data_IF_740886082683
#
_entry.id   IF_740886082683
#
_cell.length_a   1.000
_cell.length_b   1.000
_cell.length_c   1.000
_cell.angle_alpha   90.00
_cell.angle_beta   90.00
_cell.angle_gamma   90.00
#
_symmetry.space_group_name_H-M   'P 1'
#
loop_
_entity.id
_entity.type
_entity.pdbx_description
1 polymer ?
#
# COMPACT_ATOMS: atom_id res chain seq x y z
N UNK A 1 56.93 -72.79 31.53
CA UNK A 1 55.57 -71.54 31.28
C UNK A 1 55.40 -70.28 30.89
N UNK A 2 55.57 -69.87 29.84
CA UNK A 2 56.08 -68.64 29.58
C UNK A 2 54.29 -67.61 29.96
N UNK A 3 54.47 -67.04 30.91
CA UNK A 3 53.95 -65.61 31.26
C UNK A 3 52.89 -64.77 29.79
N UNK A 4 51.84 -65.10 29.66
CA UNK A 4 51.23 -64.21 28.54
C UNK A 4 50.96 -62.83 29.32
N UNK A 5 51.67 -62.11 28.55
CA UNK A 5 51.76 -60.14 28.63
C UNK A 5 50.17 -59.96 28.40
N UNK A 6 49.34 -59.52 28.90
CA UNK A 6 48.28 -59.08 28.69
C UNK A 6 48.29 -57.29 27.66
N UNK A 7 47.95 -57.45 26.73
CA UNK A 7 48.02 -55.84 25.82
C UNK A 7 46.90 -55.24 25.97
N UNK A 8 45.55 -56.10 26.64
CA UNK A 8 44.09 -55.99 26.49
C UNK A 8 43.86 -54.68 27.26
N UNK A 9 44.71 -54.46 28.29
CA UNK A 9 44.49 -53.16 28.85
C UNK A 9 44.55 -51.78 28.40
N UNK A 10 45.44 -51.44 27.64
CA UNK A 10 45.70 -50.25 27.48
C UNK A 10 44.96 -49.55 26.03
N UNK A 11 44.16 -50.51 25.33
CA UNK A 11 42.78 -49.96 24.51
C UNK A 11 41.81 -49.60 24.95
N UNK A 12 41.71 -49.98 26.19
CA UNK A 12 40.64 -49.54 27.29
C UNK A 12 40.82 -48.22 27.92
N UNK A 13 42.20 -47.52 28.05
CA UNK A 13 42.25 -46.34 28.12
C UNK A 13 42.57 -45.23 27.35
N UNK A 14 43.02 -45.99 26.05
CA UNK A 14 42.63 -44.50 25.12
C UNK A 14 41.69 -44.61 24.56
N UNK A 15 40.88 -45.54 24.30
CA UNK A 15 39.34 -45.46 24.03
C UNK A 15 38.52 -44.36 25.10
N UNK A 16 38.60 -44.79 26.02
CA UNK A 16 38.09 -43.61 27.12
C UNK A 16 38.09 -42.47 27.10
N UNK A 17 39.84 -42.37 26.72
CA UNK A 17 40.24 -40.75 26.53
C UNK A 17 39.90 -40.19 25.16
N UNK A 18 39.76 -41.47 24.17
CA UNK A 18 39.20 -40.13 23.37
C UNK A 18 37.43 -40.22 23.28
N UNK A 19 36.59 -41.16 24.03
CA UNK A 19 35.34 -40.66 24.34
C UNK A 19 35.19 -39.59 25.01
N UNK A 20 36.33 -39.61 25.87
CA UNK A 20 35.42 -37.79 27.03
C UNK A 20 35.89 -36.98 25.93
N UNK A 21 36.62 -36.97 25.36
CA UNK A 21 37.06 -35.60 24.34
C UNK A 21 36.34 -35.88 23.23
N UNK A 22 35.61 -36.43 23.06
CA UNK A 22 34.34 -36.59 21.82
C UNK A 22 33.14 -35.70 22.91
N UNK A 23 32.51 -36.07 23.51
CA UNK A 23 31.83 -35.89 24.76
C UNK A 23 32.34 -34.43 24.83
N UNK A 24 33.45 -33.94 25.19
CA UNK A 24 33.51 -32.74 25.26
C UNK A 24 33.09 -31.72 23.99
N UNK A 25 33.66 -32.17 22.95
CA UNK A 25 33.66 -31.39 21.57
C UNK A 25 31.47 -31.12 21.64
N UNK A 26 30.74 -32.47 21.79
CA UNK A 26 29.72 -32.50 21.53
C UNK A 26 28.90 -31.78 22.71
N UNK A 27 29.22 -31.66 24.03
CA UNK A 27 29.24 -30.09 24.89
C UNK A 27 29.08 -28.69 24.87
N UNK A 28 30.47 -29.01 23.68
CA UNK A 28 31.03 -27.56 23.79
C UNK A 28 29.75 -27.22 22.32
N UNK A 29 29.36 -27.83 21.50
CA UNK A 29 28.35 -27.81 20.03
C UNK A 29 27.03 -27.83 20.47
N UNK A 30 26.32 -28.25 21.51
CA UNK A 30 25.13 -27.94 22.03
C UNK A 30 24.92 -26.58 23.11
N UNK A 31 26.23 -25.64 24.04
CA UNK A 31 26.43 -24.92 24.22
C UNK A 31 26.14 -23.41 23.02
N UNK A 32 27.03 -24.04 21.83
CA UNK A 32 27.12 -23.18 20.81
C UNK A 32 25.56 -22.88 20.16
N UNK A 33 25.14 -24.03 19.71
CA UNK A 33 23.82 -24.39 19.32
C UNK A 33 22.75 -23.66 19.83
N UNK A 34 22.40 -23.59 21.88
CA UNK A 34 21.71 -22.84 22.20
C UNK A 34 21.73 -21.18 22.10
N UNK A 35 23.20 -20.72 21.99
CA UNK A 35 23.15 -19.43 21.66
C UNK A 35 22.80 -19.18 20.04
N UNK A 36 23.01 -19.82 19.06
CA UNK A 36 22.91 -19.52 17.72
C UNK A 36 20.85 -19.35 17.57
N UNK A 37 20.80 -20.49 18.58
CA UNK A 37 18.43 -20.38 18.42
C UNK A 37 18.68 -19.10 18.93
N UNK A 38 18.61 -18.69 20.28
CA UNK A 38 18.75 -17.61 21.25
C UNK A 38 18.66 -16.46 20.37
N UNK A 39 19.69 -16.29 19.29
CA UNK A 39 20.22 -15.29 18.78
C UNK A 39 19.25 -14.81 17.45
N UNK A 40 18.78 -15.85 17.01
CA UNK A 40 17.89 -15.82 16.00
C UNK A 40 16.21 -16.01 16.53
N UNK A 41 15.74 -16.02 17.52
CA UNK A 41 15.08 -15.24 18.43
C UNK A 41 14.64 -14.53 18.64
N UNK A 42 15.86 -13.64 19.12
CA UNK A 42 15.97 -12.47 19.69
C UNK A 42 16.17 -11.31 18.56
N UNK A 43 16.78 -11.67 17.30
CA UNK A 43 16.35 -11.35 15.72
C UNK A 43 15.43 -10.83 15.32
N UNK A 44 14.00 -12.01 15.32
CA UNK A 44 13.27 -12.04 14.96
C UNK A 44 12.13 -11.00 15.70
N UNK A 45 12.48 -10.70 17.33
CA UNK A 45 11.85 -9.98 18.24
C UNK A 45 12.64 -8.15 17.97
N UNK A 46 13.50 -8.16 17.66
CA UNK A 46 14.72 -6.97 16.94
C UNK A 46 13.71 -6.57 15.77
N UNK A 47 13.44 -7.33 14.66
CA UNK A 47 13.12 -7.05 13.46
C UNK A 47 11.58 -6.78 13.70
N UNK A 48 10.93 -7.05 14.24
CA UNK A 48 9.48 -6.86 14.72
C UNK A 48 9.24 -5.67 15.43
N UNK A 49 10.32 -5.58 16.55
CA UNK A 49 10.34 -4.06 17.24
C UNK A 49 10.33 -2.67 16.50
N UNK A 50 11.50 -3.03 15.23
CA UNK A 50 12.17 -2.26 14.63
C UNK A 50 10.98 -1.93 13.81
N UNK A 51 9.64 -2.61 12.83
CA UNK A 51 8.83 -2.69 12.19
C UNK A 51 7.61 -1.86 13.18
N UNK A 52 7.34 -2.05 14.17
CA UNK A 52 6.17 -1.31 14.93
C UNK A 52 6.28 -0.59 15.44
N UNK A 53 7.55 -0.34 15.75
CA UNK A 53 8.06 0.76 16.13
C UNK A 53 7.91 2.29 14.73
N UNK A 54 8.74 1.89 14.22
CA UNK A 54 8.34 2.94 12.44
C UNK A 54 6.94 3.15 11.91
N UNK A 55 6.03 1.98 12.62
CA UNK A 55 5.01 1.84 11.80
C UNK A 55 3.86 3.13 12.79
N UNK A 56 4.37 3.04 14.25
CA UNK A 56 3.07 3.88 15.25
C UNK A 56 3.91 5.07 15.19
N UNK A 57 5.21 5.17 14.84
CA UNK A 57 5.56 6.55 15.01
C UNK A 57 4.98 7.02 13.36
N UNK A 58 4.62 6.13 12.24
CA UNK A 58 3.76 6.77 11.00
C UNK A 58 2.54 7.06 11.54
N UNK A 59 1.50 6.97 12.10
CA UNK A 59 0.02 7.62 12.38
C UNK A 59 0.43 8.14 13.33
N UNK A 60 1.16 8.22 14.72
CA UNK A 60 1.04 9.32 15.98
C UNK A 60 2.42 10.05 15.67
N UNK A 61 3.11 10.26 14.83
CA UNK A 61 4.11 10.94 14.89
C UNK A 61 4.83 11.00 16.35
N UNK A 62 4.59 10.42 16.84
CA UNK A 62 5.24 10.73 18.63
C UNK A 62 6.53 9.23 18.93
N UNK A 63 7.34 10.03 19.44
CA UNK A 63 8.55 9.15 19.43
C UNK A 63 7.69 8.02 21.23
N UNK A 64 7.46 8.61 21.78
CA UNK A 64 6.88 7.67 23.29
C UNK A 64 5.91 6.60 22.65
N UNK A 65 4.81 6.81 21.84
CA UNK A 65 3.75 5.80 20.99
C UNK A 65 4.70 4.51 20.21
N UNK A 66 5.74 5.50 19.61
CA UNK A 66 6.16 4.11 18.84
C UNK A 66 7.32 3.45 19.57
N UNK A 67 7.90 3.73 20.68
CA UNK A 67 8.44 3.56 21.74
C UNK A 67 8.04 2.45 22.67
N UNK A 68 6.64 2.44 22.54
CA UNK A 68 5.45 1.95 23.40
C UNK A 68 4.69 0.37 22.12
N UNK A 69 4.76 1.14 21.01
CA UNK A 69 4.52 -0.10 19.68
C UNK A 69 5.65 -1.17 19.35
N UNK A 70 6.99 -0.81 19.31
CA UNK A 70 7.64 -1.47 19.64
C UNK A 70 8.37 -2.16 20.78
N UNK A 71 8.02 -1.93 21.93
CA UNK A 71 7.72 -2.72 22.94
C UNK A 71 6.98 -3.71 23.26
N UNK A 72 6.16 -3.41 22.66
CA UNK A 72 4.97 -4.89 22.74
C UNK A 72 4.79 -5.22 21.35
N UNK A 73 5.49 -5.15 20.29
CA UNK A 73 5.73 -6.35 19.62
C UNK A 73 7.04 -7.13 19.77
N UNK A 74 8.40 -6.97 20.67
CA UNK A 74 9.25 -7.78 21.09
C UNK A 74 8.33 -8.29 22.32
N UNK A 75 7.55 -7.88 23.30
CA UNK A 75 6.57 -8.81 24.05
C UNK A 75 5.93 -10.35 22.88
N UNK A 76 5.30 -9.50 22.33
CA UNK A 76 4.29 -10.59 21.53
C UNK A 76 5.35 -11.57 21.13
N UNK A 77 6.69 -11.27 20.86
CA UNK A 77 7.81 -12.59 20.34
C UNK A 77 8.08 -13.37 21.23
N UNK A 78 7.66 -12.87 22.42
CA UNK A 78 8.29 -13.68 23.83
C UNK A 78 9.20 -13.19 24.77
N UNK A 79 9.75 -11.98 24.15
CA UNK A 79 10.98 -11.07 25.00
C UNK A 79 10.13 -10.33 25.47
N UNK A 80 9.62 -10.11 27.17
CA UNK A 80 8.81 -9.25 28.48
C UNK A 80 9.77 -8.67 28.87
N UNK A 81 10.21 -7.46 28.76
CA UNK A 81 11.35 -6.80 29.41
C UNK A 81 11.67 -5.44 29.53
N UNK A 82 12.78 -4.81 30.45
CA UNK A 82 12.44 -3.35 30.60
C UNK A 82 12.47 -2.81 28.88
N UNK A 83 11.75 -1.64 28.80
CA UNK A 83 11.73 -0.89 27.82
C UNK A 83 12.10 0.19 27.65
N UNK A 84 13.14 0.52 27.22
CA UNK A 84 14.14 2.29 27.42
C UNK A 84 14.68 2.59 26.44
N UNK A 85 16.13 3.69 26.46
CA UNK A 85 16.71 4.02 24.85
C UNK A 85 17.99 3.66 25.47
N UNK A 86 18.85 3.38 24.58
CA UNK A 86 19.98 3.25 25.18
C UNK A 86 20.89 4.13 24.46
N UNK A 87 21.88 5.10 25.08
CA UNK A 87 22.32 6.12 23.72
C UNK A 87 23.65 5.82 23.41
N UNK A 88 24.36 4.79 23.90
CA UNK A 88 25.29 3.96 23.43
C UNK A 88 24.93 3.17 22.54
N UNK A 89 23.86 2.55 22.12
CA UNK A 89 23.49 1.74 20.47
C UNK A 89 23.90 0.50 21.23
N UNK A 90 23.91 0.34 22.88
CA UNK A 90 24.11 -1.11 23.51
C UNK A 90 22.80 -0.96 24.30
N UNK A 91 22.12 -2.31 24.25
CA UNK A 91 21.12 -2.66 25.86
C UNK A 91 21.90 -3.34 26.66
N UNK A 92 21.74 -3.20 27.85
CA UNK A 92 22.07 -4.22 28.97
C UNK A 92 21.70 -5.31 28.97
N UNK A 93 22.48 -6.40 28.83
CA UNK A 93 21.61 -8.08 29.02
C UNK A 93 21.51 -8.87 30.72
N UNK A 94 21.60 -7.76 31.74
CA UNK A 94 21.42 -7.73 32.87
C UNK A 94 19.66 -8.88 32.92
N UNK A 95 19.09 -8.54 32.81
CA UNK A 95 18.09 -9.55 32.32
C UNK A 95 17.36 -9.30 30.72
N UNK A 96 16.47 -9.44 30.40
CA UNK A 96 15.75 -8.87 29.14
C UNK A 96 15.50 -7.70 29.01
N UNK A 97 16.31 -6.88 27.80
CA UNK A 97 16.38 -5.69 27.97
C UNK A 97 15.53 -5.13 26.12
N UNK A 98 15.08 -4.39 25.90
CA UNK A 98 14.38 -3.50 24.58
C UNK A 98 14.53 -2.45 24.80
N UNK A 99 15.82 -2.20 23.99
CA UNK A 99 16.35 -0.27 23.59
C UNK A 99 15.79 -0.09 22.27
N UNK A 100 14.50 0.87 22.46
CA UNK A 100 14.44 1.16 21.36
C UNK A 100 14.53 2.80 20.89
N UNK A 101 15.22 3.14 19.87
CA UNK A 101 16.04 4.52 19.83
C UNK A 101 15.54 5.13 18.39
N UNK A 102 14.84 6.66 18.75
CA UNK A 102 14.82 7.10 17.00
C UNK A 102 15.05 8.98 17.48
N UNK A 103 16.12 9.25 16.60
CA UNK A 103 17.46 8.18 15.71
C UNK A 103 17.91 6.65 16.27
N UNK A 104 18.60 5.89 15.61
CA UNK A 104 19.64 5.41 15.64
C UNK A 104 20.71 5.46 16.45
N UNK A 105 21.41 5.24 17.30
CA UNK A 105 22.06 5.62 18.32
C UNK A 105 23.65 4.78 17.81
N UNK A 106 23.36 3.80 16.60
CA UNK A 106 24.98 2.89 15.93
C UNK A 106 24.50 2.81 14.80
N UNK A 107 25.56 2.53 13.73
CA UNK A 107 25.78 2.41 12.42
C UNK A 107 25.21 3.24 11.59
N UNK A 108 25.18 3.42 9.98
CA UNK A 108 24.97 4.39 9.44
C UNK A 108 23.94 5.40 9.13
N UNK A 109 23.16 5.39 10.46
CA UNK A 109 21.62 5.80 10.33
C UNK A 109 21.71 7.16 11.32
N UNK A 110 22.70 7.45 12.46
CA UNK A 110 22.53 7.87 13.42
C UNK A 110 22.46 9.62 13.59
N UNK A 111 22.74 10.43 12.46
CA UNK A 111 21.88 11.31 12.47
C UNK A 111 20.49 11.56 11.78
N UNK A 112 19.86 10.63 11.37
CA UNK A 112 18.69 10.57 10.74
C UNK A 112 17.30 10.57 11.39
N UNK A 113 17.22 11.79 12.12
CA UNK A 113 16.35 12.01 13.00
C UNK A 113 14.77 11.94 12.62
N UNK A 114 13.93 11.06 13.04
CA UNK A 114 12.44 11.07 12.39
C UNK A 114 12.57 10.21 11.39
N UNK A 115 13.50 9.41 10.92
CA UNK A 115 12.98 8.82 9.58
C UNK A 115 13.86 7.03 10.13
N UNK A 116 14.45 6.69 10.93
CA UNK A 116 14.56 5.64 11.32
C UNK A 116 14.55 5.24 12.84
N UNK A 117 14.26 3.89 13.40
CA UNK A 117 13.53 3.48 14.42
C UNK A 117 14.43 2.13 14.29
N UNK A 118 15.70 2.63 15.22
CA UNK A 118 16.66 1.15 15.63
C UNK A 118 15.70 0.56 16.94
N UNK A 119 15.79 -0.91 17.13
CA UNK A 119 15.35 -1.47 17.93
C UNK A 119 16.33 -2.61 18.22
N UNK A 120 16.81 -3.03 19.48
CA UNK A 120 17.77 -3.69 19.90
C UNK A 120 17.35 -4.47 21.38
N UNK A 121 17.10 -5.43 21.05
CA UNK A 121 16.82 -6.83 22.31
C UNK A 121 18.10 -7.58 22.76
N UNK A 122 18.03 -7.65 23.83
CA UNK A 122 19.08 -8.38 24.52
C UNK A 122 18.56 -9.08 25.59
N UNK A 123 19.16 -10.37 25.73
CA UNK A 123 18.65 -11.32 26.88
C UNK A 123 19.71 -12.12 27.28
N UNK A 124 19.99 -12.62 28.93
CA UNK A 124 21.47 -13.44 29.09
C UNK A 124 20.98 -15.01 28.47
N UNK A 125 21.50 -15.59 27.51
CA UNK A 125 21.07 -17.07 27.50
C UNK A 125 22.16 -17.71 28.40
N UNK A 126 21.08 -19.04 28.86
CA UNK A 126 21.96 -19.99 29.97
C UNK A 126 22.61 -21.10 29.03
N UNK A 127 24.22 -21.19 29.31
CA UNK A 127 24.78 -22.70 28.48
C UNK A 127 24.15 -23.45 29.04
N UNK A 128 24.66 -24.99 28.40
CA UNK A 128 24.27 -26.48 29.17
C UNK A 128 24.94 -26.90 29.81
N UNK A 129 26.48 -26.68 29.25
CA UNK A 129 27.56 -27.35 29.33
C UNK A 129 28.50 -26.54 30.20
N UNK A 130 28.39 -24.95 29.75
CA UNK A 130 29.63 -24.38 30.67
C UNK A 130 28.37 -23.88 31.54
N UNK A 131 28.82 -23.24 33.19
CA UNK A 131 28.00 -23.30 34.36
C UNK A 131 28.32 -21.46 34.23
N UNK A 132 26.65 -20.65 33.58
CA UNK A 132 26.98 -19.43 33.54
C UNK A 132 26.35 -19.02 32.60
N UNK A 133 25.61 -17.72 32.13
CA UNK A 133 24.72 -17.32 31.18
C UNK A 133 25.98 -15.98 30.66
N UNK A 134 25.38 -16.28 28.79
CA UNK A 134 26.29 -15.06 28.68
C UNK A 134 24.97 -14.40 27.68
N UNK A 135 25.25 -12.87 27.59
CA UNK A 135 24.99 -11.84 26.83
C UNK A 135 24.78 -12.21 25.38
N UNK A 136 23.16 -12.36 24.68
CA UNK A 136 22.87 -12.34 23.37
C UNK A 136 22.59 -10.95 23.30
N UNK A 137 22.66 -10.56 22.02
CA UNK A 137 22.13 -8.87 21.72
C UNK A 137 21.75 -9.33 20.02
N UNK A 138 20.91 -8.57 19.85
CA UNK A 138 20.32 -8.45 18.07
C UNK A 138 19.92 -6.85 17.88
N UNK A 139 20.17 -6.62 16.72
CA UNK A 139 19.61 -5.26 16.44
C UNK A 139 19.21 -5.21 15.23
N UNK A 140 18.12 -4.73 14.72
CA UNK A 140 17.04 -4.12 13.61
C UNK A 140 16.91 -2.38 13.68
N UNK A 141 17.70 -2.37 12.41
CA UNK A 141 16.40 -0.59 12.20
C UNK A 141 16.10 -1.05 10.84
N UNK A 142 14.66 -0.14 11.33
CA UNK A 142 13.78 -0.08 10.07
C UNK A 142 13.69 1.54 9.72
N UNK A 143 13.83 1.60 8.50
CA UNK A 143 12.89 3.14 7.77
C UNK A 143 11.49 3.32 8.04
N UNK A 144 11.75 4.54 8.69
CA UNK A 144 10.36 4.85 8.10
C UNK A 144 10.00 5.38 6.78
N UNK A 145 8.55 5.12 6.39
CA UNK A 145 8.06 4.54 5.37
C UNK A 145 8.27 6.31 4.48
N UNK A 146 9.10 5.99 3.10
CA UNK A 146 9.15 6.90 1.99
C UNK A 146 7.64 6.77 1.47
N UNK A 147 7.54 8.17 0.91
CA UNK A 147 6.97 7.68 -0.49
C UNK A 147 6.47 6.73 -1.01
N UNK A 148 5.18 5.74 -1.24
CA UNK A 148 4.31 5.00 -1.74
C UNK A 148 5.07 4.79 -3.70
N UNK A 149 5.91 3.96 -3.55
CA UNK A 149 6.71 3.92 -4.85
C UNK A 149 5.47 3.21 -5.62
N UNK A 150 3.97 2.71 -5.58
CA UNK A 150 3.09 2.62 -6.23
C UNK A 150 2.15 3.60 -6.13
N UNK A 151 1.41 3.84 -7.61
CA UNK A 151 0.24 4.61 -7.67
C UNK A 151 -0.76 4.13 -8.35
N UNK A 152 -0.54 2.70 -9.24
CA UNK A 152 -1.25 1.89 -9.37
C UNK A 152 -1.48 0.34 -8.39
N UNK A 153 -3.29 0.73 -7.85
CA UNK A 153 -3.04 -0.20 -6.78
C UNK A 153 -3.72 -1.79 -7.43
N UNK A 154 -3.90 -2.87 -8.18
CA UNK A 154 -5.04 -3.75 -7.80
C UNK A 154 -5.01 -4.58 -6.84
N UNK A 155 -5.82 -5.35 -6.73
CA UNK A 155 -6.07 -5.54 -5.08
C UNK A 155 -7.07 -6.47 -5.44
N UNK A 156 -7.46 -7.34 -6.40
CA UNK A 156 -8.29 -8.52 -6.48
C UNK A 156 -7.47 -9.49 -5.63
N UNK A 157 -7.59 -10.50 -4.74
CA UNK A 157 -6.69 -11.45 -4.29
C UNK A 157 -6.36 -12.92 -5.32
N UNK A 158 -7.66 -13.04 -6.31
CA UNK A 158 -7.37 -13.82 -7.45
C UNK A 158 -8.19 -13.11 -8.86
N UNK A 159 -7.66 -13.50 -9.70
CA UNK A 159 -8.45 -13.58 -11.06
C UNK A 159 -7.24 -12.44 -11.72
N UNK A 160 -7.99 -12.14 -13.11
CA UNK A 160 -6.46 -11.29 -13.90
C UNK A 160 -7.25 -9.65 -13.37
N UNK A 161 -6.22 -9.31 -12.61
CA UNK A 161 -6.05 -7.89 -12.19
C UNK A 161 -5.64 -6.53 -12.89
N UNK A 162 -4.87 -7.04 -13.70
CA UNK A 162 -3.95 -6.15 -14.79
C UNK A 162 -4.83 -6.74 -16.09
N UNK A 163 -5.44 -6.24 -16.94
CA UNK A 163 -5.90 -6.97 -18.18
C UNK A 163 -5.46 -5.67 -19.17
N UNK A 164 -4.75 -5.92 -20.26
CA UNK A 164 -4.34 -4.68 -21.46
C UNK A 164 -4.54 -5.41 -22.47
N UNK A 165 -5.38 -4.84 -23.38
CA UNK A 165 -5.95 -5.11 -24.97
C UNK A 165 -5.66 -4.57 -26.03
N UNK A 166 -5.18 -4.18 -27.08
CA UNK A 166 -4.94 -3.92 -28.03
C UNK A 166 -3.81 -2.61 -27.64
N UNK A 167 -4.02 -1.43 -28.59
CA UNK A 167 -2.98 -0.43 -27.84
C UNK A 167 -2.96 0.40 -27.00
N UNK A 168 -3.45 -0.37 -25.59
CA UNK A 168 -3.08 0.68 -24.78
C UNK A 168 -2.03 0.74 -24.25
N UNK A 169 -1.72 2.18 -23.85
CA UNK A 169 -0.94 3.23 -23.12
C UNK A 169 -1.32 3.87 -21.89
N UNK A 170 -0.66 3.09 -21.03
CA UNK A 170 -0.08 3.30 -19.46
C UNK A 170 1.49 3.91 -19.48
N UNK A 171 0.87 5.27 -18.71
CA UNK A 171 2.06 6.66 -18.75
C UNK A 171 1.88 6.81 -16.99
N UNK A 172 2.91 5.89 -16.30
CA UNK A 172 3.16 6.20 -14.42
C UNK A 172 4.59 6.16 -14.15
N UNK A 173 5.20 7.54 -15.20
CA UNK A 173 7.03 7.37 -15.20
C UNK A 173 7.47 7.49 -13.36
N UNK A 174 6.72 8.29 -12.67
CA UNK A 174 7.09 8.45 -11.05
C UNK A 174 6.42 7.64 -10.33
N UNK A 175 5.72 6.32 -10.58
CA UNK A 175 5.19 5.16 -9.68
C UNK A 175 4.60 4.44 -10.67
N UNK A 176 5.57 3.08 -9.69
CA UNK A 176 5.03 1.62 -10.14
C UNK A 176 3.51 0.96 -10.20
N UNK A 177 3.25 0.25 -10.39
CA UNK A 177 1.97 -0.72 -10.96
C UNK A 177 2.31 -2.22 -9.58
N UNK A 178 1.41 -2.53 -9.28
CA UNK A 178 1.04 -3.30 -8.34
C UNK A 178 -0.18 -4.20 -8.28
N UNK A 179 -0.16 -5.68 -8.41
CA UNK A 179 -0.67 -6.70 -8.91
C UNK A 179 -0.93 -7.38 -7.56
N UNK A 180 -1.96 -7.91 -7.62
CA UNK A 180 -2.48 -8.48 -6.08
C UNK A 180 -2.59 -9.72 -6.30
N UNK A 181 -3.00 -10.28 -7.44
CA UNK A 181 -3.81 -11.33 -7.46
C UNK A 181 -3.02 -12.68 -7.59
N UNK A 182 -2.62 -13.98 -6.93
CA UNK A 182 -1.66 -14.77 -7.17
C UNK A 182 -1.90 -16.00 -7.89
N UNK A 183 -3.15 -15.31 -8.88
CA UNK A 183 -3.27 -16.89 -9.68
C UNK A 183 -2.24 -16.43 -11.30
N UNK A 184 -2.06 -17.31 -11.95
CA UNK A 184 -1.51 -18.12 -13.15
C UNK A 184 -1.44 -16.80 -13.71
N UNK A 185 -2.98 -16.40 -14.44
CA UNK A 185 -3.22 -15.60 -14.98
C UNK A 185 -3.32 -14.02 -14.25
N UNK A 186 -2.64 -13.47 -13.61
CA UNK A 186 -2.91 -11.91 -12.50
C UNK A 186 -3.13 -10.91 -13.46
N UNK A 187 -1.91 -11.16 -14.22
CA UNK A 187 -1.69 -10.06 -15.20
C UNK A 187 -1.60 -10.75 -16.73
N UNK A 188 -2.55 -10.08 -17.52
CA UNK A 188 -2.91 -10.65 -19.23
C UNK A 188 -2.55 -8.85 -19.87
N UNK A 189 -1.29 -9.73 -21.09
CA UNK A 189 -0.61 -8.71 -22.32
C UNK A 189 -2.15 -8.96 -23.12
N UNK A 190 -3.02 -8.63 -24.14
CA UNK A 190 -3.45 -8.99 -25.54
C UNK A 190 -3.31 -8.38 -26.77
N UNK A 191 -3.46 -8.58 -27.60
CA UNK A 191 -3.26 -7.77 -28.72
C UNK A 191 -1.57 -7.68 -29.11
N UNK A 192 -0.94 -6.56 -30.08
CA UNK A 192 0.39 -7.20 -30.96
C UNK A 192 0.99 -5.90 -30.43
N UNK A 193 0.75 -4.55 -29.89
CA UNK A 193 1.23 -3.30 -29.56
C UNK A 193 0.91 -3.24 -28.50
N UNK A 194 1.73 -2.27 -27.53
CA UNK A 194 0.98 -1.58 -26.76
C UNK A 194 2.24 -0.43 -25.42
N UNK A 195 2.27 0.14 -24.57
CA UNK A 195 3.14 0.50 -23.71
C UNK A 195 2.65 0.49 -22.03
N UNK A 196 3.82 0.26 -21.17
CA UNK A 196 3.46 0.70 -19.60
C UNK A 196 5.06 1.34 -19.29
N UNK A 197 4.91 2.63 -19.17
CA UNK A 197 5.59 3.36 -19.23
C UNK A 197 5.94 3.53 -17.12
N UNK A 198 6.06 2.49 -16.52
CA UNK A 198 6.24 2.68 -14.94
C UNK A 198 7.60 2.31 -14.59
N UNK A 199 8.18 2.69 -13.65
CA UNK A 199 9.75 2.16 -12.64
C UNK A 199 9.70 0.87 -12.61
N UNK A 200 8.13 0.28 -11.77
CA UNK A 200 8.14 -1.22 -12.33
C UNK A 200 6.79 -1.56 -11.82
N UNK A 201 6.74 -3.08 -12.42
CA UNK A 201 5.36 -3.66 -12.21
C UNK A 201 5.91 -5.00 -11.49
N UNK A 202 4.93 -4.96 -10.01
CA UNK A 202 5.26 -6.16 -9.45
C UNK A 202 3.79 -6.48 -9.41
N UNK A 203 3.90 -8.50 -9.78
CA UNK A 203 2.85 -8.74 -9.94
C UNK A 203 3.33 -10.10 -9.08
N UNK A 204 1.42 -10.49 -8.28
CA UNK A 204 2.07 -11.63 -7.19
C UNK A 204 1.76 -13.31 -7.56
N UNK A 205 1.05 -12.65 -8.62
CA UNK A 205 1.23 -14.16 -9.34
C UNK A 205 1.86 -14.62 -10.64
N UNK A 206 1.41 -15.08 -11.95
CA UNK A 206 2.12 -15.41 -12.97
C UNK A 206 1.35 -14.17 -14.33
N UNK A 207 2.10 -14.06 -15.22
CA UNK A 207 1.33 -13.35 -16.36
C UNK A 207 1.44 -14.06 -17.59
N UNK A 208 0.08 -13.81 -18.34
CA UNK A 208 -0.26 -14.02 -19.72
C UNK A 208 0.22 -12.73 -20.60
N UNK A 209 1.55 -12.94 -21.43
CA UNK A 209 2.07 -11.89 -22.08
C UNK A 209 2.12 -12.39 -23.57
N UNK A 210 1.31 -12.20 -24.49
CA UNK A 210 1.21 -12.70 -25.76
C UNK A 210 2.29 -11.51 -26.17
N UNK A 211 2.81 -10.04 -25.86
CA UNK A 211 3.74 -9.79 -25.97
C UNK A 211 4.13 -9.09 -24.57
N UNK A 212 5.45 -8.71 -24.62
CA UNK A 212 6.24 -8.14 -23.15
C UNK A 212 6.06 -6.70 -23.61
N UNK A 213 5.08 -5.58 -22.49
CA UNK A 213 4.96 -4.44 -22.75
C UNK A 213 6.68 -3.70 -23.11
N UNK A 214 5.84 -3.03 -23.85
CA UNK A 214 7.67 -1.41 -24.34
C UNK A 214 7.39 -0.86 -22.57
N UNK A 215 8.61 -0.46 -22.15
CA UNK A 215 8.69 0.57 -21.39
C UNK A 215 9.45 0.16 -19.64
N UNK A 216 8.85 -1.25 -19.29
CA UNK A 216 8.74 -1.79 -18.66
C UNK A 216 8.55 -3.20 -18.53
N UNK A 217 9.54 -4.40 -17.60
CA UNK A 217 9.76 -5.65 -17.27
C UNK A 217 9.08 -6.37 -15.86
N UNK A 218 7.45 -6.59 -15.79
CA UNK A 218 7.11 -7.10 -14.90
C UNK A 218 7.48 -7.69 -13.92
N UNK A 219 7.71 -7.73 -13.02
CA UNK A 219 8.38 -9.00 -11.96
C UNK A 219 7.29 -9.53 -11.42
N UNK A 220 7.93 -10.80 -11.26
CA UNK A 220 6.82 -11.98 -11.15
C UNK A 220 6.80 -12.51 -9.47
N UNK A 221 5.98 -13.39 -8.97
CA UNK A 221 6.30 -14.01 -7.51
C UNK A 221 6.47 -12.81 -6.28
N UNK A 222 6.23 -12.01 -6.53
CA UNK A 222 5.86 -10.81 -5.43
C UNK A 222 5.44 -10.68 -4.49
N UNK A 223 5.39 -10.43 -2.95
CA UNK A 223 4.73 -10.61 -1.53
C UNK A 223 3.48 -10.22 -1.80
N UNK A 224 2.36 -10.68 -1.51
CA UNK A 224 1.04 -10.00 -1.60
C UNK A 224 1.44 -8.74 -0.70
N UNK A 225 0.34 -7.53 -0.46
CA UNK A 225 0.39 -6.38 0.09
C UNK A 225 -1.45 -6.24 0.28
N UNK A 226 -1.19 -5.68 1.36
CA UNK A 226 -2.56 -5.11 1.70
C UNK A 226 -3.00 -3.59 0.78
N UNK A 227 -3.74 -3.22 0.88
CA UNK A 227 -4.26 -2.14 0.50
C UNK A 227 -3.84 -1.08 1.12
N UNK A 228 -3.14 -0.29 0.90
CA UNK A 228 -2.22 1.28 2.16
C UNK A 228 -3.68 2.32 2.27
N UNK A 229 -4.44 2.09 1.69
CA UNK A 229 -5.59 3.04 1.92
C UNK A 229 -6.75 1.95 3.14
N UNK A 230 -6.29 1.02 3.58
CA UNK A 230 -7.87 0.16 4.25
C UNK A 230 -8.69 0.44 3.46
N UNK A 231 -10.46 -0.18 4.05
CA UNK A 231 -11.10 -0.14 3.95
C UNK A 231 -11.98 1.44 4.31
N UNK A 232 -11.88 2.15 3.35
CA UNK A 232 -12.26 3.66 3.04
C UNK A 232 -13.93 3.04 3.48
N UNK A 233 -15.18 3.90 3.92
CA UNK A 233 -16.30 3.57 4.01
C UNK A 233 -16.90 4.86 3.20
N UNK A 234 -17.86 4.83 2.56
CA UNK A 234 -18.74 6.21 2.23
C UNK A 234 -19.87 6.05 2.74
N UNK A 235 -20.29 7.49 2.85
CA UNK A 235 -22.19 7.74 3.29
C UNK A 235 -22.72 6.53 2.73
N UNK A 236 -23.59 5.99 3.40
CA UNK A 236 -24.75 5.80 3.16
C UNK A 236 -26.31 6.32 3.39
N UNK A 237 -26.98 5.56 2.88
CA UNK A 237 -28.84 5.93 2.48
C UNK A 237 -28.85 6.81 4.19
N UNK A 238 -28.44 6.54 5.18
CA UNK A 238 -28.41 7.09 6.20
C UNK A 238 -27.95 8.44 6.46
N UNK A 239 -27.22 9.34 5.62
CA UNK A 239 -26.51 10.51 5.36
C UNK A 239 -27.55 11.05 4.00
N UNK A 240 -29.00 10.70 3.59
CA UNK A 240 -29.46 11.22 2.48
C UNK A 240 -30.69 11.12 4.12
N UNK A 241 -31.07 12.57 3.23
CA UNK A 241 -32.22 13.41 4.08
C UNK A 241 -33.31 14.05 2.84
N UNK A 242 -33.85 14.41 2.69
CA UNK A 242 -35.45 15.17 1.77
C UNK A 242 -34.38 16.76 2.02
N UNK A 243 -33.69 17.02 2.90
CA UNK A 243 -33.24 18.51 2.48
C UNK A 243 -31.88 18.47 1.46
N UNK A 244 -31.39 17.17 0.97
CA UNK A 244 -29.75 16.99 0.46
C UNK A 244 -30.26 15.87 -0.85
N UNK A 245 -31.26 15.56 -1.31
CA UNK A 245 -31.70 14.42 -2.36
C UNK A 245 -32.28 14.79 -2.99
N UNK A 246 -31.59 14.63 -4.08
CA UNK A 246 -32.11 14.79 -5.50
C UNK A 246 -32.91 13.47 -5.73
N UNK A 247 -34.09 13.05 -6.17
CA UNK A 247 -34.84 12.19 -6.43
C UNK A 247 -34.82 11.43 -8.33
N UNK A 248 -34.70 13.00 -8.96
CA UNK A 248 -35.17 12.28 -10.10
C UNK A 248 -33.94 11.36 -10.77
N UNK A 249 -34.50 10.80 -11.88
CA UNK A 249 -33.29 9.67 -12.97
C UNK A 249 -32.98 10.78 -13.91
N UNK A 250 -33.24 12.55 -13.90
CA UNK A 250 -32.18 13.06 -15.15
C UNK A 250 -31.65 14.46 -14.46
N UNK A 251 -30.60 14.10 -14.40
CA UNK A 251 -29.86 15.55 -13.83
C UNK A 251 -29.41 16.42 -15.01
N UNK A 252 -29.70 17.75 -15.01
CA UNK A 252 -29.73 18.71 -16.15
C UNK A 252 -28.92 20.03 -15.93
N UNK A 253 -28.16 21.02 -16.62
CA UNK A 253 -27.83 22.09 -16.03
C UNK A 253 -29.31 22.82 -15.24
N UNK A 254 -30.57 22.60 -15.65
CA UNK A 254 -31.74 23.28 -14.55
C UNK A 254 -32.17 21.99 -13.58
N UNK A 255 -31.35 21.13 -13.17
CA UNK A 255 -31.55 20.46 -12.09
C UNK A 255 -30.82 21.21 -10.91
N UNK A 256 -31.87 21.83 -10.01
CA UNK A 256 -31.59 22.41 -8.61
C UNK A 256 -31.11 21.13 -7.62
N UNK A 257 -29.61 21.72 -7.40
CA UNK A 257 -28.88 20.79 -6.77
C UNK A 257 -29.38 21.45 -4.87
N UNK A 258 -29.37 20.68 -3.97
CA UNK A 258 -30.03 21.19 -2.79
C UNK A 258 -28.19 21.27 -2.02
N UNK A 259 -28.18 22.31 -1.06
CA UNK A 259 -27.02 22.49 -0.07
C UNK A 259 -26.75 20.99 0.43
N UNK A 260 -25.25 20.87 0.55
CA UNK A 260 -24.98 19.54 1.01
C UNK A 260 -25.48 19.58 2.50
N UNK A 261 -25.55 18.86 3.08
CA UNK A 261 -25.44 18.31 4.66
C UNK A 261 -24.50 17.17 5.05
N UNK A 262 -23.85 17.77 6.13
CA UNK A 262 -22.65 16.77 6.26
C UNK A 262 -21.29 16.78 4.91
N UNK A 263 -21.59 17.60 3.99
CA UNK A 263 -20.57 17.39 3.05
C UNK A 263 -21.29 16.40 2.20
N UNK A 264 -22.47 16.30 1.84
CA UNK A 264 -23.31 15.21 1.15
C UNK A 264 -24.18 15.59 0.35
N UNK A 265 -24.28 15.22 -0.76
CA UNK A 265 -25.62 15.43 -1.66
C UNK A 265 -26.27 14.19 -2.12
N UNK A 266 -27.07 13.75 -1.75
CA UNK A 266 -27.30 12.45 -2.54
C UNK A 266 -28.65 12.74 -3.64
N UNK A 267 -28.15 11.41 -4.52
CA UNK A 267 -28.93 10.46 -5.68
C UNK A 267 -29.79 9.75 -5.27
N UNK A 268 -30.80 9.36 -5.00
CA UNK A 268 -31.60 8.21 -5.05
C UNK A 268 -32.55 7.51 -6.00
N UNK A 269 -32.48 8.34 -7.09
CA UNK A 269 -32.91 7.68 -8.75
C UNK A 269 -31.81 6.44 -9.07
N UNK A 270 -32.69 5.56 -9.66
CA UNK A 270 -32.18 4.11 -9.85
C UNK A 270 -31.33 4.66 -11.23
N UNK A 271 -30.18 4.64 -11.26
CA UNK A 271 -28.85 4.92 -11.48
C UNK A 271 -29.30 6.55 -12.80
N UNK A 272 -29.30 7.51 -11.99
CA UNK A 272 -29.92 9.00 -12.75
C UNK A 272 -28.51 9.20 -14.00
N UNK A 273 -29.39 9.51 -15.15
CA UNK A 273 -28.50 10.25 -16.60
C UNK A 273 -27.94 11.69 -15.53
N UNK A 274 -26.95 11.59 -16.54
CA UNK A 274 -26.34 13.36 -16.09
C UNK A 274 -25.93 13.75 -17.82
N UNK A 275 -26.99 14.57 -18.72
CA UNK A 275 -26.70 15.57 -19.65
C UNK A 275 -27.13 16.45 -19.69
N UNK A 276 -26.28 17.34 -20.93
CA UNK A 276 -25.99 18.22 -21.40
C UNK A 276 -24.51 18.33 -20.43
N UNK A 277 -24.42 20.31 -20.22
CA UNK A 277 -23.31 20.54 -19.70
C UNK A 277 -23.82 20.85 -18.10
N UNK A 278 -23.39 20.09 -17.22
CA UNK A 278 -23.84 20.22 -15.62
C UNK A 278 -22.28 20.29 -14.84
N UNK A 279 -22.23 21.15 -14.03
CA UNK A 279 -21.51 21.92 -13.21
C UNK A 279 -21.63 21.51 -11.72
N UNK A 280 -21.42 20.17 -11.23
CA UNK A 280 -21.40 19.97 -9.27
C UNK A 280 -20.57 20.87 -8.84
N UNK A 281 -20.74 21.94 -8.03
CA UNK A 281 -19.68 22.66 -7.60
C UNK A 281 -19.37 22.12 -5.87
N UNK A 282 -17.90 22.28 -5.69
CA UNK A 282 -17.31 21.45 -4.54
C UNK A 282 -17.00 22.28 -3.48
N UNK A 283 -16.36 22.11 -2.76
CA UNK A 283 -15.94 22.92 -1.59
C UNK A 283 -14.20 22.69 -1.12
N UNK A 284 -13.61 23.79 -0.48
CA UNK A 284 -12.21 23.25 -0.31
C UNK A 284 -12.37 21.27 1.03
N UNK A 285 -13.48 21.55 2.07
CA UNK A 285 -13.28 20.62 2.75
C UNK A 285 -14.19 19.16 1.84
N UNK A 286 -14.39 19.63 0.95
CA UNK A 286 -15.33 18.51 -0.29
C UNK A 286 -16.63 18.19 -0.33
N UNK A 287 -17.41 18.54 -1.73
CA UNK A 287 -18.45 18.07 -1.51
C UNK A 287 -18.52 16.84 -2.34
N UNK A 288 -19.41 15.13 -1.36
CA UNK A 288 -19.48 14.01 -1.65
C UNK A 288 -21.04 13.82 -2.70
N UNK A 289 -20.98 14.12 -3.56
CA UNK A 289 -22.18 13.71 -4.44
C UNK A 289 -22.35 12.09 -4.55
N UNK A 290 -23.18 12.08 -3.82
CA UNK A 290 -23.57 9.90 -3.30
C UNK A 290 -24.51 9.70 -4.19
N UNK A 291 -24.32 8.46 -5.23
CA UNK A 291 -25.18 8.16 -5.60
C UNK A 291 -25.14 6.60 -5.42
N UNK A 292 -26.54 6.22 -5.06
CA UNK A 292 -27.09 5.21 -4.15
C UNK A 292 -27.13 4.28 -5.61
N UNK A 293 -27.76 4.26 -6.44
CA UNK A 293 -27.81 3.55 -7.36
C UNK A 293 -27.26 3.00 -8.83
N UNK A 294 -25.97 3.93 -8.59
CA UNK A 294 -25.58 4.28 -10.23
C UNK A 294 -25.52 5.22 -10.38
N UNK A 295 -25.05 5.33 -11.48
CA UNK A 295 -24.43 6.98 -12.08
C UNK A 295 -24.15 6.83 -13.76
N UNK A 296 -25.39 7.35 -14.97
CA UNK A 296 -25.17 7.59 -16.16
C UNK A 296 -24.42 8.51 -16.45
N UNK A 297 -23.59 8.57 -17.07
CA UNK A 297 -22.58 10.04 -17.78
C UNK A 297 -23.46 9.71 -19.63
N UNK A 298 -24.20 10.88 -20.01
CA UNK A 298 -24.79 10.69 -21.01
C UNK A 298 -24.02 11.04 -22.01
N UNK A 299 -24.74 10.24 -23.51
CA UNK A 299 -23.75 11.03 -24.74
C UNK A 299 -23.39 12.04 -24.94
N UNK A 300 -22.39 12.69 -25.15
CA UNK A 300 -22.35 14.10 -25.47
C UNK A 300 -22.49 14.84 -23.95
N UNK A 301 -22.19 14.32 -23.04
CA UNK A 301 -22.60 15.04 -21.89
C UNK A 301 -21.15 15.72 -21.50
N UNK A 302 -21.12 17.24 -20.81
CA UNK A 302 -20.01 17.72 -20.34
C UNK A 302 -20.36 17.53 -18.87
N UNK A 303 -19.43 16.91 -18.09
CA UNK A 303 -19.87 16.95 -16.59
C UNK A 303 -18.40 17.37 -15.81
N UNK A 304 -18.93 18.08 -15.02
CA UNK A 304 -17.74 18.32 -14.12
C UNK A 304 -17.80 18.90 -12.49
N UNK A 305 -17.29 17.81 -11.74
CA UNK A 305 -17.58 17.94 -10.08
C UNK A 305 -16.24 18.68 -9.67
N UNK A 306 -16.67 20.06 -8.95
CA UNK A 306 -15.89 20.53 -8.29
C UNK A 306 -14.80 21.56 -9.44
N UNK A 307 -13.98 22.30 -9.32
CA UNK A 307 -13.10 23.08 -10.15
C UNK A 307 -11.00 23.04 -9.76
N UNK A 308 -11.05 22.69 -10.80
CA UNK A 308 -9.36 23.39 -10.50
C UNK A 308 -8.45 23.86 -11.56
N UNK A 309 -7.25 23.43 -11.15
CA UNK A 309 -6.48 24.29 -12.34
C UNK A 309 -6.21 22.77 -13.63
N UNK A 310 -5.91 23.76 -14.85
CA UNK A 310 -6.40 22.73 -16.17
C UNK A 310 -4.98 21.76 -15.99
N UNK A 311 -5.33 20.81 -16.72
CA UNK A 311 -3.91 19.87 -17.28
C UNK A 311 -3.39 19.93 -18.15
N UNK A 312 -1.93 20.34 -18.42
CA UNK A 312 -1.41 20.67 -19.59
C UNK A 312 -0.13 19.06 -19.82
N UNK A 313 -1.20 18.92 -21.32
CA UNK A 313 -0.87 17.15 -21.68
C UNK A 313 0.71 17.72 -21.82
N UNK A 314 1.16 18.65 -22.23
CA UNK A 314 2.83 18.77 -22.95
C UNK A 314 3.86 18.62 -21.95
N UNK A 315 3.42 18.98 -20.61
CA UNK A 315 4.01 19.29 -19.48
C UNK A 315 4.30 17.95 -18.72
N UNK A 316 2.70 17.40 -18.31
CA UNK A 316 2.05 16.46 -17.89
C UNK A 316 1.84 17.10 -16.44
N UNK A 317 1.85 18.19 -16.41
CA UNK A 317 1.10 19.13 -15.00
C UNK A 317 -0.07 19.92 -14.90
N UNK A 318 -0.10 19.87 -13.75
CA UNK A 318 -1.37 20.54 -13.76
C UNK A 318 -1.44 22.02 -13.41
N UNK A 319 -1.70 23.30 -13.72
CA UNK A 319 -0.95 24.52 -13.80
C UNK A 319 -1.32 24.64 -11.90
N UNK A 320 -0.76 25.94 -11.65
CA UNK A 320 -0.78 26.91 -10.49
C UNK A 320 -2.17 27.35 -9.78
N UNK A 321 -3.20 27.53 -10.73
CA UNK A 321 -4.09 28.95 -10.39
C UNK A 321 -5.43 27.88 -11.66
N UNK A 322 -6.92 28.56 -10.99
CA UNK A 322 -7.52 28.51 -10.02
C UNK A 322 -7.51 27.52 -8.80
N UNK A 323 -7.58 27.91 -7.45
CA UNK A 323 -7.06 27.17 -6.67
C UNK A 323 -8.64 25.71 -6.67
N UNK A 324 -8.07 24.61 -5.88
CA UNK A 324 -8.65 23.76 -6.31
C UNK A 324 -9.95 24.00 -5.39
N UNK A 325 -11.19 23.78 -5.60
CA UNK A 325 -12.55 23.71 -4.97
C UNK A 325 -12.58 22.26 -5.25
N UNK A 326 -12.58 20.96 -4.46
CA UNK A 326 -12.99 19.55 -4.79
C UNK A 326 -14.40 19.37 -4.55
N UNK A 327 -14.68 18.36 -4.91
CA UNK A 327 -15.87 17.07 -5.15
C UNK A 327 -15.40 15.89 -5.30
N UNK A 328 -16.01 14.93 -4.88
CA UNK A 328 -16.22 13.52 -4.78
C UNK A 328 -17.06 12.94 -5.30
N UNK A 329 -17.12 12.12 -6.46
CA UNK A 329 -17.99 11.49 -7.41
C UNK A 329 -18.39 9.89 -6.43
N UNK A 330 -19.08 9.67 -5.75
CA UNK A 330 -19.23 8.46 -4.99
C UNK A 330 -20.24 7.77 -5.72
N UNK A 331 -19.90 6.45 -6.11
CA UNK A 331 -21.07 5.76 -6.51
C UNK A 331 -20.99 4.41 -5.44
N UNK A 332 -22.20 4.77 -4.49
CA UNK A 332 -22.37 3.69 -3.23
C UNK A 332 -22.73 2.08 -3.37
N UNK A 333 -23.93 2.06 -4.96
CA UNK A 333 -24.03 0.49 -5.34
C UNK A 333 -23.83 0.96 -7.08
N UNK A 334 -24.04 -0.50 -7.73
CA UNK A 334 -24.83 -0.35 -8.72
C UNK A 334 -23.36 0.17 -9.94
N UNK A 335 -23.64 0.69 -10.96
CA UNK A 335 -22.53 0.66 -11.85
C UNK A 335 -22.07 2.30 -12.43
N UNK A 336 -20.93 2.83 -12.38
CA UNK A 336 -21.03 3.81 -13.75
C UNK A 336 -20.55 4.30 -15.11
N UNK A 337 -21.39 4.13 -15.45
CA UNK A 337 -21.25 4.33 -17.14
C UNK A 337 -20.97 5.53 -17.74
N UNK A 338 -20.17 5.38 -18.28
CA UNK A 338 -20.05 6.76 -19.48
C UNK A 338 -20.60 6.58 -20.58
N UNK A 339 -21.25 7.19 -21.45
CA UNK A 339 -21.88 7.49 -22.79
C UNK A 339 -20.78 7.88 -23.87
N UNK A 340 -20.04 7.45 -24.87
CA UNK A 340 -19.54 8.04 -25.84
C UNK A 340 -19.57 9.79 -25.98
N UNK A 341 -18.49 10.12 -26.01
CA UNK A 341 -18.24 11.85 -26.80
C UNK A 341 -18.80 12.66 -25.53
N UNK A 342 -18.55 11.90 -23.98
CA UNK A 342 -18.92 12.51 -23.06
C UNK A 342 -17.35 12.97 -22.73
N UNK A 343 -17.85 13.97 -22.15
CA UNK A 343 -16.59 14.91 -20.98
C UNK A 343 -17.08 14.43 -19.10
N UNK A 344 -16.31 13.61 -18.68
CA UNK A 344 -16.38 14.03 -17.09
C UNK A 344 -14.90 14.25 -16.68
N UNK A 345 -15.20 15.75 -16.07
CA UNK A 345 -14.31 16.14 -14.87
C UNK A 345 -14.16 15.97 -13.72
N UNK A 346 -13.17 15.81 -12.71
CA UNK A 346 -13.49 15.33 -11.37
C UNK A 346 -11.94 16.01 -10.66
N UNK A 347 -12.72 16.83 -9.57
CA UNK A 347 -11.53 17.83 -9.10
C UNK A 347 -11.55 17.29 -7.58
N UNK A 348 -10.67 16.52 -7.32
CA UNK A 348 -10.88 16.13 -5.59
C UNK A 348 -10.84 17.39 -4.48
N UNK A 349 -11.27 16.71 -3.27
CA UNK A 349 -11.39 17.72 -2.45
C UNK A 349 -9.71 17.49 -1.53
N UNK A 350 -9.02 19.19 -1.18
CA UNK A 350 -7.32 19.18 -1.16
C UNK A 350 -7.79 18.64 0.91
N UNK A 351 -8.70 18.59 1.18
CA UNK A 351 -8.78 18.40 2.76
C UNK A 351 -10.13 17.81 2.81
N UNK A 352 -10.22 16.75 3.94
CA UNK A 352 -11.64 16.21 4.83
C UNK A 352 -11.25 14.86 4.54
N UNK A 353 -12.44 14.03 4.95
CA UNK A 353 -12.24 12.91 5.15
C UNK A 353 -12.48 11.98 3.57
N UNK A 354 -12.03 12.39 2.61
CA UNK A 354 -12.14 12.11 0.78
C UNK A 354 -11.12 12.86 0.45
N UNK A 355 -10.01 13.52 0.96
CA UNK A 355 -8.64 14.23 0.49
C UNK A 355 -8.14 13.43 -0.33
N UNK A 356 -8.35 14.06 -1.82
CA UNK A 356 -7.23 13.25 -3.25
C UNK A 356 -8.00 12.50 -3.32
N UNK A 357 -9.32 12.11 -3.57
CA UNK A 357 -10.27 11.37 -4.25
C UNK A 357 -11.31 11.51 -4.78
N UNK A 358 -10.97 11.81 -6.42
CA UNK A 358 -11.64 11.88 -7.21
C UNK A 358 -13.33 11.04 -7.30
N UNK A 359 -13.20 9.95 -7.79
CA UNK A 359 -14.34 9.06 -7.40
C UNK A 359 -14.22 8.04 -7.00
N UNK A 360 -15.06 7.97 -5.79
CA UNK A 360 -15.34 6.69 -4.76
C UNK A 360 -16.12 5.65 -4.95
N UNK A 361 -15.84 4.44 -4.88
CA UNK A 361 -16.57 3.89 -4.94
C UNK A 361 -15.76 2.37 -4.14
N UNK A 362 -17.22 2.18 -2.86
CA UNK A 362 -16.54 1.60 -1.57
C UNK A 362 -16.51 -0.21 -2.30
N UNK A 363 -15.62 -0.91 -1.02
CA UNK A 363 -15.23 -2.19 -1.67
C UNK A 363 -16.19 -3.08 -1.50
N UNK A 364 -17.33 -2.90 -1.20
CA UNK A 364 -19.34 -3.39 -1.21
C UNK A 364 -19.43 -3.60 -2.30
N UNK A 365 -18.91 -2.57 -3.14
CA UNK A 365 -19.74 -2.56 -4.82
C UNK A 365 -18.35 -3.07 -5.89
N UNK A 366 -18.91 -4.48 -5.82
CA UNK A 366 -17.97 -5.03 -7.03
C UNK A 366 -18.16 -4.54 -8.44
N UNK A 367 -19.87 -3.67 -8.77
CA UNK A 367 -20.20 -3.62 -10.02
C UNK A 367 -18.87 -2.55 -10.79
N UNK A 368 -19.22 -2.95 -12.54
CA UNK A 368 -17.82 -1.84 -13.33
C UNK A 368 -17.62 -0.69 -12.80
N UNK A 369 -16.84 -0.04 -12.96
CA UNK A 369 -16.76 1.38 -13.19
C UNK A 369 -16.55 1.70 -14.20
N UNK A 370 -16.90 1.78 -15.43
CA UNK A 370 -16.88 2.48 -16.69
C UNK A 370 -16.29 3.56 -16.76
N UNK A 371 -15.49 3.90 -17.47
CA UNK A 371 -14.93 5.19 -17.30
C UNK A 371 -13.96 5.69 -19.25
N UNK A 372 -14.11 6.68 -19.77
CA UNK A 372 -14.02 6.32 -21.22
C UNK A 372 -13.96 5.57 -22.20
N UNK A 373 -15.56 5.74 -22.69
CA UNK A 373 -15.73 5.00 -23.48
C UNK A 373 -16.22 5.31 -25.12
N UNK A 374 -14.71 5.73 -25.49
CA UNK A 374 -15.03 6.54 -26.69
C UNK A 374 -15.53 8.32 -26.81
N UNK A 375 -14.93 8.74 -25.21
CA UNK A 375 -15.09 9.79 -24.74
C UNK A 375 -13.83 10.98 -25.23
N UNK A 376 -14.04 12.13 -24.74
CA UNK A 376 -12.71 13.43 -25.17
C UNK A 376 -11.87 12.90 -23.73
N UNK A 377 -10.85 13.74 -23.65
CA UNK A 377 -9.67 13.51 -23.08
C UNK A 377 -10.36 14.03 -21.48
N UNK A 378 -10.44 13.25 -20.45
CA UNK A 378 -10.91 13.97 -19.04
C UNK A 378 -9.81 13.47 -18.20
N UNK A 379 -9.97 14.87 -16.89
CA UNK A 379 -8.99 15.01 -16.31
C UNK A 379 -9.74 14.87 -14.84
N UNK A 380 -9.14 13.74 -13.86
CA UNK A 380 -9.42 13.10 -12.46
C UNK A 380 -8.40 13.64 -11.53
N UNK A 381 -8.37 15.03 -11.15
CA UNK A 381 -7.52 15.45 -10.33
C UNK A 381 -7.53 14.57 -8.66
N UNK A 382 -7.35 13.61 -9.06
CA UNK A 382 -7.43 12.87 -7.37
C UNK A 382 -7.28 11.32 -7.98
N UNK A 383 -7.52 10.22 -6.57
CA UNK A 383 -7.22 8.97 -7.20
C UNK A 383 -8.82 8.44 -7.59
N UNK A 384 -8.57 7.51 -8.51
CA UNK A 384 -9.90 6.44 -8.55
C UNK A 384 -9.85 5.25 -7.33
N UNK A 385 -10.85 5.42 -6.91
CA UNK A 385 -10.78 4.24 -5.78
C UNK A 385 -11.91 3.74 -5.69
N UNK A 386 -11.57 2.49 -6.16
CA UNK A 386 -12.65 1.61 -6.44
C UNK A 386 -12.00 -0.18 -6.22
N UNK A 387 -11.52 -0.71 -4.86
CA UNK A 387 -10.62 -1.72 -4.48
C UNK A 387 -11.67 -2.83 -4.72
N UNK A 388 -12.78 -2.86 -4.53
CA UNK A 388 -13.82 -4.09 -5.02
C UNK A 388 -14.44 -4.46 -6.32
N UNK A 389 -14.14 -3.20 -7.31
CA UNK A 389 -14.60 -3.29 -8.63
C UNK A 389 -13.39 -2.95 -9.92
N UNK A 390 -14.21 -3.64 -11.05
CA UNK A 390 -12.88 -3.61 -12.25
C UNK A 390 -13.23 -2.39 -12.70
N UNK A 391 -12.13 -1.46 -13.13
CA UNK A 391 -12.62 -0.10 -13.52
C UNK A 391 -11.84 -0.84 -15.00
N UNK A 392 -12.59 -0.21 -16.08
CA UNK A 392 -12.90 -0.44 -17.28
C UNK A 392 -12.58 0.89 -18.39
N UNK A 393 -11.58 0.56 -19.11
CA UNK A 393 -11.16 1.74 -20.02
C UNK A 393 -11.25 1.07 -21.14
N UNK A 394 -12.06 2.01 -22.22
CA UNK A 394 -12.18 1.67 -23.84
C UNK A 394 -12.57 2.60 -24.61
N UNK A 395 -11.14 3.26 -25.24
CA UNK A 395 -11.38 4.32 -26.06
C UNK A 395 -9.88 3.98 -27.73
N UNK A 396 -10.48 4.48 -28.48
CA UNK A 396 -9.38 4.97 -29.41
C UNK A 396 -8.91 6.05 -29.73
N UNK A 397 -8.54 6.78 -28.66
CA UNK A 397 -7.85 8.05 -29.25
C UNK A 397 -8.11 9.29 -28.12
N UNK A 398 -8.85 9.00 -26.93
CA UNK A 398 -8.78 9.71 -25.70
C UNK A 398 -8.18 8.76 -24.70
N UNK A 399 -7.95 10.23 -23.19
CA UNK A 399 -7.78 9.28 -22.63
C UNK A 399 -8.05 9.46 -21.15
N UNK A 400 -7.79 8.90 -19.78
CA UNK A 400 -7.58 9.49 -18.45
C UNK A 400 -6.57 9.80 -17.81
N UNK A 401 -6.54 11.04 -17.24
CA UNK A 401 -5.17 11.82 -16.52
C UNK A 401 -6.05 11.33 -15.15
N UNK A 402 -5.81 10.22 -14.20
CA UNK A 402 -5.86 10.57 -12.86
C UNK A 402 -4.26 10.56 -12.09
N UNK A 403 -4.44 11.01 -10.75
CA UNK A 403 -3.53 11.16 -10.03
C UNK A 403 -3.27 10.21 -9.61
N UNK A 404 -4.06 8.78 -9.41
CA UNK A 404 -3.76 7.13 -9.15
C UNK A 404 -4.67 6.83 -9.14
N UNK A 405 -4.79 5.44 -9.44
CA UNK A 405 -5.47 3.70 -9.19
C UNK A 405 -5.55 3.24 -8.09
N UNK A 406 -6.58 2.51 -7.29
CA UNK A 406 -6.72 1.93 -6.45
C UNK A 406 -7.98 1.29 -6.87
N UNK A 407 -7.72 -0.07 -7.87
CA UNK A 407 -9.13 -1.28 -8.17
C UNK A 407 -9.23 -2.38 -8.28
N UNK A 408 -9.78 -3.44 -8.15
CA UNK A 408 -9.77 -4.45 -7.61
C UNK A 408 -9.36 -5.38 -9.11
N UNK A 409 -9.59 -4.33 -10.43
CA UNK A 409 -9.14 -4.65 -11.64
C UNK A 409 -9.11 -3.76 -12.18
N UNK A 410 -7.98 -3.74 -13.20
CA UNK A 410 -7.66 -2.81 -14.47
C UNK A 410 -8.01 -3.39 -15.42
N UNK A 411 -8.61 -3.43 -16.46
CA UNK A 411 -9.11 -3.49 -17.54
C UNK A 411 -9.03 -2.40 -18.32
N UNK A 412 -7.99 -2.35 -19.32
CA UNK A 412 -7.75 -1.11 -20.41
C UNK A 412 -7.55 -1.70 -21.79
N UNK A 413 -8.76 -1.48 -22.49
CA UNK A 413 -8.96 -2.13 -24.02
C UNK A 413 -8.88 -0.40 -25.29
N UNK A 414 -7.49 -0.42 -25.17
CA UNK A 414 -6.97 0.43 -25.97
C UNK A 414 -6.82 1.80 -25.60
N UNK A 415 -7.08 2.36 -24.59
CA UNK A 415 -7.36 3.79 -23.80
C UNK A 415 -5.96 4.00 -23.42
N UNK A 416 -5.64 4.90 -23.53
CA UNK A 416 -4.37 5.67 -22.09
C UNK A 416 -5.05 6.35 -21.00
N UNK A 417 -4.06 5.84 -20.00
CA UNK A 417 -4.18 6.18 -18.95
C UNK A 417 -2.74 6.75 -18.52
N UNK A 418 -2.97 8.15 -17.57
CA UNK A 418 -1.70 8.82 -17.40
C UNK A 418 -1.92 9.24 -15.93
N UNK A 419 -0.66 9.17 -15.30
CA UNK A 419 -0.91 9.40 -13.98
C UNK A 419 0.45 10.31 -13.93
N UNK A 420 0.84 11.85 -13.91
CA UNK A 420 1.84 12.66 -14.03
C UNK A 420 2.58 12.53 -13.16
N UNK A 421 1.87 12.79 -11.97
CA UNK A 421 2.97 12.55 -10.58
C UNK A 421 2.23 11.82 -9.55
N UNK A 422 2.97 11.06 -9.03
CA UNK A 422 2.40 10.46 -7.71
C UNK A 422 1.72 11.48 -6.78
N UNK A 423 0.48 11.09 -6.45
CA UNK A 423 -0.42 12.07 -5.31
C UNK A 423 0.83 11.88 -3.84
N UNK A 424 1.57 10.81 -3.86
CA UNK A 424 2.52 10.59 -2.74
C UNK A 424 3.81 11.46 -2.54
N UNK A 425 3.77 11.66 -3.89
CA UNK A 425 5.09 12.89 -4.21
C UNK A 425 4.68 13.95 -3.62
N UNK A 426 3.51 14.96 -4.53
CA UNK A 426 2.74 15.80 -4.06
C UNK A 426 2.28 16.28 -3.11
N UNK A 427 1.64 15.24 -2.09
CA UNK A 427 0.89 14.67 -0.92
C UNK A 427 1.59 14.16 0.76
N UNK A 428 2.97 14.59 0.41
CA UNK A 428 3.94 13.59 1.21
C UNK A 428 2.99 13.38 2.76
N UNK A 429 2.35 14.58 3.01
CA UNK A 429 1.84 14.45 4.71
C UNK A 429 0.09 13.60 4.75
N UNK A 430 -0.19 13.71 3.92
CA UNK A 430 -1.80 13.36 3.59
C UNK A 430 -2.04 12.11 2.59
N UNK A 431 -1.09 11.49 2.34
CA UNK A 431 -0.78 10.00 1.71
C UNK A 431 -0.81 8.94 2.57
N UNK A 432 -1.74 7.80 2.13
CA UNK A 432 -1.85 7.04 2.70
C UNK A 432 -0.91 5.49 1.91
N UNK A 433 -0.59 5.83 0.89
CA UNK A 433 0.48 5.05 0.10
C UNK A 433 1.65 5.33 0.92
N UNK A 434 1.89 4.60 2.51
CA UNK A 434 3.34 4.45 3.05
C UNK A 434 3.81 3.10 3.00
N UNK A 435 5.28 2.64 2.58
CA UNK A 435 6.13 1.30 2.91
C UNK A 435 6.71 1.70 3.62
N UNK A 436 6.34 0.75 4.73
CA UNK A 436 7.60 0.69 5.98
C UNK A 436 8.82 -0.68 4.56
N UNK A 437 10.26 -0.22 5.27
CA UNK A 437 10.98 -0.99 5.00
C UNK A 437 11.79 -1.55 6.12
N UNK A 438 12.34 -2.41 6.31
CA UNK A 438 13.19 -3.00 7.29
C UNK A 438 14.68 -2.70 6.81
N UNK A 439 15.73 -2.28 7.20
CA UNK A 439 16.85 -1.88 6.27
C UNK A 439 18.23 -2.56 7.14
N UNK A 440 18.48 -3.30 8.24
CA UNK A 440 19.82 -3.66 8.67
C UNK A 440 18.84 -4.65 9.93
#
# INVERSE_FOLDING_TARGET
MKLLRNEEGQTLVLTAVCASGLLGFMALALDVGVLFHTRREIQTAADAAAIAGAADYLYNQSVSSARTAACAAAATNGFTGSCTTSTSGVCSASGTTICVNIPPQSGPNTAATGTFVEAVVAQPASMIFRSGSMAVNARAVAAMPTNGQACIWLMNPSGNDLAVQGKYDIESPNCGIYVNSNTTDAMSVTGGAGTINAPFVDVVGNATLQHVPNGVTPTMNSGTRKSPWGNLAGPTSSNCSAGNTVSGNSITSSTTIPSPIGGVVCFSGSNPSISGTVTLPGAASGTVYYFENGVSIGVGATVTFGSGPAYNVNTNTFASSPATVGAVLDVGSGTLNQGSNSLLNVYSPTAGTYNGIAIFQPSTNTTQLQVQFGSNNEVMDGYIYAPGAQVYLQDHGGGVTAVGLVAGQLYDKASTFTVPHSYDQANPTTTLNRVLTLVE
#
